data_IF_059502719148
#
_entry.id   IF_059502719148
#
_cell.length_a   1.000
_cell.length_b   1.000
_cell.length_c   1.000
_cell.angle_alpha   90.00
_cell.angle_beta   90.00
_cell.angle_gamma   90.00
#
_symmetry.space_group_name_H-M   'P 1'
#
loop_
_entity.id
_entity.type
_entity.pdbx_description
1 polymer ?
#
# COMPACT_ATOMS: atom_id res chain seq x y z
N UNK A 1 5.84 4.63 15.92
CA UNK A 1 4.25 4.70 15.33
C UNK A 1 4.34 4.27 14.29
N UNK A 2 4.82 3.29 13.12
CA UNK A 2 4.97 3.20 12.14
C UNK A 2 3.47 3.34 11.25
N UNK A 3 4.06 4.46 9.80
CA UNK A 3 2.97 4.45 9.10
C UNK A 3 3.61 4.02 7.70
N UNK A 4 2.57 3.04 6.77
CA UNK A 4 2.82 2.67 5.49
C UNK A 4 1.45 3.56 4.64
N UNK A 5 1.93 4.18 3.37
CA UNK A 5 0.95 4.77 2.76
C UNK A 5 1.69 3.73 1.38
N UNK A 6 0.30 2.76 0.56
CA UNK A 6 0.94 1.82 -0.42
C UNK A 6 -0.41 2.40 -1.73
N UNK A 7 0.46 2.99 -2.54
CA UNK A 7 -0.26 3.80 -4.02
C UNK A 7 0.32 2.64 -4.92
N UNK A 8 -1.79 2.76 -5.55
CA UNK A 8 -1.28 1.82 -6.69
C UNK A 8 -1.98 2.05 -7.93
N UNK A 9 -1.37 1.86 -9.22
CA UNK A 9 -2.24 1.62 -9.97
C UNK A 9 -3.15 0.66 -10.59
N UNK A 10 -4.59 0.86 -10.70
CA UNK A 10 -5.52 -0.38 -10.79
C UNK A 10 -6.12 -1.10 -9.68
N UNK A 11 -6.83 -2.14 -9.79
CA UNK A 11 -7.91 -1.98 -8.47
C UNK A 11 -7.21 -3.19 -8.04
N UNK A 12 -7.50 -3.94 -6.50
CA UNK A 12 -7.41 -4.67 -5.35
C UNK A 12 -8.03 -4.65 -4.96
N UNK A 13 -8.54 -6.06 -4.41
CA UNK A 13 -9.90 -6.16 -3.68
C UNK A 13 -9.87 -6.57 -2.32
N UNK A 14 -10.77 -6.27 -1.30
CA UNK A 14 -10.68 -6.11 -0.15
C UNK A 14 -10.00 -6.94 0.62
N UNK A 15 -9.84 -8.14 -0.13
CA UNK A 15 -9.03 -9.35 0.64
C UNK A 15 -7.85 -9.52 0.55
N UNK A 16 -7.33 -8.92 -0.57
CA UNK A 16 -6.01 -8.62 -1.27
C UNK A 16 -5.52 -7.80 -0.20
N UNK A 17 -6.16 -6.84 -0.03
CA UNK A 17 -5.61 -5.36 0.86
C UNK A 17 -5.51 -5.85 2.52
N UNK A 18 -6.75 -6.85 2.76
CA UNK A 18 -6.51 -7.16 4.08
C UNK A 18 -5.45 -8.35 4.44
N UNK A 19 -5.18 -9.16 3.15
CA UNK A 19 -3.79 -9.95 3.22
C UNK A 19 -2.10 -8.93 3.49
N UNK A 20 -2.60 -8.13 2.19
CA UNK A 20 -1.27 -7.15 2.44
C UNK A 20 -0.91 -6.68 3.52
N UNK A 21 -2.37 -6.14 4.21
CA UNK A 21 -2.10 -5.50 5.63
C UNK A 21 -1.58 -5.76 6.76
N UNK A 22 -1.75 -7.02 6.92
CA UNK A 22 -1.86 -8.27 7.64
C UNK A 22 -0.02 -8.70 7.69
N UNK A 23 0.63 -8.99 6.78
CA UNK A 23 1.45 -9.21 5.97
C UNK A 23 2.65 -8.32 6.07
N UNK A 24 2.45 -7.19 6.12
CA UNK A 24 3.59 -5.98 5.99
C UNK A 24 3.56 -5.68 7.67
N UNK A 25 1.92 -5.71 8.34
CA UNK A 25 2.08 -5.28 9.51
C UNK A 25 2.93 -6.48 10.52
N UNK A 26 3.08 -7.69 10.34
CA UNK A 26 3.49 -8.72 10.89
C UNK A 26 5.44 -8.36 9.96
N UNK A 27 5.38 -8.28 9.33
CA UNK A 27 7.34 -7.81 8.88
C UNK A 27 7.28 -6.89 9.35
N UNK A 28 6.84 -5.73 10.25
CA UNK A 28 7.22 -4.72 10.58
C UNK A 28 7.47 -4.91 12.09
N UNK A 29 6.22 -5.95 12.71
CA UNK A 29 7.05 -6.17 14.07
C UNK A 29 7.76 -7.21 14.22
N UNK A 30 8.36 -8.33 13.48
CA UNK A 30 9.37 -9.22 13.38
C UNK A 30 10.45 -9.00 13.15
N UNK A 31 10.74 -7.79 12.21
CA UNK A 31 12.11 -6.82 11.74
C UNK A 31 12.19 -5.61 12.36
N UNK A 32 11.14 -4.98 12.77
CA UNK A 32 11.35 -3.46 13.22
C UNK A 32 10.92 -3.61 14.57
N UNK A 33 10.66 -4.29 14.69
CA UNK A 33 10.08 -4.32 16.33
C UNK A 33 9.41 -3.49 16.92
N UNK A 34 8.03 -3.48 15.62
CA UNK A 34 7.06 -2.20 16.09
C UNK A 34 5.63 -3.15 16.19
N UNK A 35 5.49 -2.71 17.39
CA UNK A 35 3.51 -3.58 17.72
C UNK A 35 2.58 -3.19 16.40
N UNK A 36 2.15 -4.71 16.22
CA UNK A 36 1.07 -4.34 15.38
C UNK A 36 -0.25 -3.21 15.92
N UNK A 37 -0.50 -3.03 17.16
CA UNK A 37 -1.55 -2.13 17.58
C UNK A 37 -1.15 -0.63 17.35
N UNK A 38 0.42 -0.32 17.10
CA UNK A 38 0.82 0.92 16.65
C UNK A 38 0.93 1.19 14.81
N UNK A 39 0.90 0.09 14.42
CA UNK A 39 1.00 -0.02 12.77
C UNK A 39 0.01 0.74 11.85
N UNK A 40 0.03 1.85 11.28
CA UNK A 40 -1.36 2.35 10.46
C UNK A 40 -0.56 2.13 8.73
N UNK A 41 -1.83 1.45 8.18
CA UNK A 41 -1.76 1.30 6.82
C UNK A 41 -2.71 1.81 5.61
N UNK A 42 -2.52 2.99 4.89
CA UNK A 42 -3.30 3.27 3.99
C UNK A 42 -2.95 2.76 2.25
N UNK A 43 -4.10 2.41 1.69
CA UNK A 43 -4.16 1.85 0.54
C UNK A 43 -5.02 3.57 -0.66
N UNK A 44 -3.65 3.61 -1.40
CA UNK A 44 -4.39 4.74 -2.24
C UNK A 44 -4.58 4.41 -4.07
N UNK A 45 -5.86 4.34 -4.22
CA UNK A 45 -5.94 3.12 -5.66
C UNK A 45 -5.53 4.75 -6.89
N UNK A 46 -4.75 4.87 -7.64
CA UNK A 46 -4.77 5.73 -8.62
C UNK A 46 -5.18 5.01 -9.89
N UNK A 47 -6.03 6.40 -10.76
CA UNK A 47 -6.34 5.78 -11.90
C UNK A 47 -5.24 5.83 -12.87
N UNK A 48 -5.26 5.42 -13.90
CA UNK A 48 -4.55 5.33 -14.93
C UNK A 48 -3.99 6.88 -15.74
N UNK A 49 -4.82 7.28 -15.81
CA UNK A 49 -4.57 9.02 -15.85
C UNK A 49 -4.08 9.79 -15.33
N UNK A 50 -3.55 9.07 -13.92
CA UNK A 50 -3.72 10.40 -12.73
C UNK A 50 -1.65 9.89 -12.56
N UNK A 51 -1.34 8.58 -13.09
CA UNK A 51 0.49 8.74 -13.35
C UNK A 51 0.67 8.21 -14.39
N UNK A 52 1.89 8.99 -14.66
CA UNK A 52 2.93 9.44 -15.46
C UNK A 52 4.46 8.66 -15.30
N UNK A 53 4.56 7.87 -16.09
CA UNK A 53 6.31 7.66 -16.16
C UNK A 53 6.60 8.10 -17.55
N UNK A 54 7.78 8.72 -17.62
CA UNK A 54 8.47 9.39 -18.93
C UNK A 54 8.22 10.88 -18.92
N UNK A 55 7.09 11.14 -18.53
CA UNK A 55 6.46 12.01 -19.24
C UNK A 55 5.19 11.71 -19.94
N UNK A 56 4.70 10.46 -20.08
CA UNK A 56 3.41 9.96 -20.10
C UNK A 56 3.28 9.35 -19.84
N UNK A 57 1.31 9.52 -19.62
CA UNK A 57 0.32 8.97 -18.86
C UNK A 57 -0.27 7.40 -19.09
N UNK A 58 -0.06 6.46 -18.16
CA UNK A 58 -0.25 4.86 -17.96
C UNK A 58 -1.72 5.00 -19.11
N UNK A 59 -2.62 5.93 -19.36
CA UNK A 59 -3.32 5.53 -19.64
C UNK A 59 -3.17 5.99 -21.27
N UNK A 60 -2.21 6.07 -22.14
CA UNK A 60 -2.30 6.28 -23.12
C UNK A 60 -1.33 5.17 -24.36
#
# INVERSE_FOLDING_TARGET
>A
MPYVNIKLVGEVSREQKAQIAKEITETLERLAHKPKSYTYITFEEVAYEDWAIAGELLDS
#
